data_IF_878914807550
#
_entry.id   IF_878914807550
#
_cell.length_a   1.000
_cell.length_b   1.000
_cell.length_c   1.000
_cell.angle_alpha   90.00
_cell.angle_beta   90.00
_cell.angle_gamma   90.00
#
_symmetry.space_group_name_H-M   'P 1'
#
loop_
_entity.id
_entity.type
_entity.pdbx_description
1 polymer ?
#
# COMPACT_ATOMS: atom_id res chain seq x y z
N UNK A 1 -30.37 -39.44 31.90
CA UNK A 1 -29.07 -39.57 30.51
C UNK A 1 -29.18 -37.89 30.49
N UNK A 2 -28.24 -37.11 30.94
CA UNK A 2 -28.52 -35.11 30.16
C UNK A 2 -27.63 -35.94 28.93
N UNK A 3 -28.31 -35.68 28.11
CA UNK A 3 -27.92 -35.81 26.50
C UNK A 3 -27.74 -34.28 26.22
N UNK A 4 -26.57 -33.56 26.99
CA UNK A 4 -25.96 -32.48 26.69
C UNK A 4 -24.91 -32.53 25.79
N UNK A 5 -26.11 -32.69 24.47
CA UNK A 5 -25.19 -31.86 22.88
C UNK A 5 -24.38 -30.59 23.40
N UNK A 6 -23.13 -30.62 23.35
CA UNK A 6 -22.41 -29.43 23.41
C UNK A 6 -22.96 -28.59 21.90
N UNK A 7 -23.85 -27.67 22.47
CA UNK A 7 -23.90 -27.11 21.46
C UNK A 7 -23.02 -25.74 21.06
N UNK A 8 -21.60 -26.50 20.71
CA UNK A 8 -20.90 -25.25 20.01
C UNK A 8 -21.43 -24.03 18.98
N UNK A 9 -21.49 -23.14 19.31
CA UNK A 9 -22.00 -22.14 18.14
C UNK A 9 -20.42 -22.24 17.10
N UNK A 10 -21.59 -22.20 15.85
CA UNK A 10 -20.63 -22.49 14.82
C UNK A 10 -19.75 -21.38 14.54
N UNK A 11 -19.33 -20.10 14.78
CA UNK A 11 -18.67 -19.47 14.88
C UNK A 11 -17.48 -19.64 15.97
N UNK A 12 -17.48 -20.39 16.59
CA UNK A 12 -16.57 -20.91 17.37
C UNK A 12 -15.86 -21.95 16.94
N UNK A 13 -16.37 -22.91 16.50
CA UNK A 13 -16.11 -23.81 15.48
C UNK A 13 -14.91 -23.38 14.14
N UNK A 14 -15.85 -22.45 13.41
CA UNK A 14 -15.08 -21.75 12.39
C UNK A 14 -13.65 -20.77 12.61
N UNK A 15 -13.89 -20.24 14.42
CA UNK A 15 -12.29 -19.94 14.84
C UNK A 15 -11.58 -20.72 15.06
N UNK A 16 -11.88 -21.65 16.05
CA UNK A 16 -11.12 -22.67 15.67
C UNK A 16 -9.99 -23.66 15.08
N UNK A 17 -10.87 -23.60 14.05
CA UNK A 17 -10.40 -23.98 12.34
C UNK A 17 -9.53 -22.57 12.18
N UNK A 18 -9.97 -21.88 11.69
CA UNK A 18 -9.14 -20.70 11.37
C UNK A 18 -7.78 -20.82 12.56
N UNK A 19 -7.56 -20.80 13.13
CA UNK A 19 -6.97 -20.36 14.32
C UNK A 19 -5.73 -21.94 13.79
N UNK A 20 -6.17 -23.29 14.05
CA UNK A 20 -5.11 -24.30 13.60
C UNK A 20 -4.99 -24.28 12.33
N UNK A 21 -5.37 -24.20 11.25
CA UNK A 21 -5.21 -23.58 9.98
C UNK A 21 -3.74 -22.49 9.97
N UNK A 22 -4.07 -21.51 10.89
CA UNK A 22 -2.78 -20.69 10.66
C UNK A 22 -1.72 -21.23 11.03
N UNK A 23 -1.67 -21.44 12.50
CA UNK A 23 -0.75 -22.09 13.56
C UNK A 23 0.06 -23.34 12.21
N UNK A 24 -0.42 -24.22 11.59
CA UNK A 24 0.25 -25.10 10.98
C UNK A 24 0.56 -24.40 9.68
N UNK A 25 0.29 -23.22 8.91
CA UNK A 25 0.72 -22.14 8.38
C UNK A 25 2.31 -21.51 8.55
N UNK A 26 2.16 -21.00 10.00
CA UNK A 26 3.52 -20.62 10.66
C UNK A 26 4.22 -21.94 11.11
N UNK A 27 4.09 -22.96 11.80
CA UNK A 27 5.01 -24.08 11.98
C UNK A 27 5.87 -24.25 11.12
N UNK A 28 5.06 -24.73 9.65
CA UNK A 28 5.49 -24.98 8.26
C UNK A 28 6.48 -24.05 7.39
N UNK A 29 6.26 -22.28 7.71
CA UNK A 29 7.00 -21.66 6.85
C UNK A 29 6.43 -21.13 5.92
N UNK A 30 4.90 -21.63 5.45
CA UNK A 30 4.18 -21.63 4.17
C UNK A 30 4.13 -19.52 4.15
N UNK A 31 4.35 -19.25 2.58
CA UNK A 31 4.01 -17.31 2.87
C UNK A 31 2.72 -17.49 2.75
N UNK A 32 1.63 -17.93 3.28
CA UNK A 32 0.49 -17.68 2.94
C UNK A 32 0.08 -17.32 4.50
N UNK A 33 -0.89 -17.22 5.04
CA UNK A 33 -1.81 -16.69 5.86
C UNK A 33 -3.83 -17.45 5.46
N UNK A 34 -4.62 -17.71 6.78
CA UNK A 34 -5.64 -17.72 6.31
C UNK A 34 -6.26 -16.96 7.61
N UNK A 35 -7.15 -16.27 6.63
CA UNK A 35 -7.99 -14.84 7.32
C UNK A 35 -9.75 -15.12 6.29
N UNK A 36 -10.73 -14.39 7.14
CA UNK A 36 -12.02 -14.74 6.79
C UNK A 36 -12.18 -15.76 5.61
N UNK A 37 -11.88 -17.05 5.85
CA UNK A 37 -12.60 -18.19 5.25
C UNK A 37 -11.68 -18.29 4.13
N UNK A 38 -10.66 -17.52 3.23
CA UNK A 38 -9.44 -17.64 2.35
C UNK A 38 -8.12 -17.67 2.84
N UNK A 39 -7.33 -18.62 2.17
CA UNK A 39 -5.78 -18.58 2.08
C UNK A 39 -5.17 -17.54 1.15
N UNK A 40 -4.41 -16.26 1.44
CA UNK A 40 -3.73 -15.39 0.45
C UNK A 40 -2.26 -15.33 1.22
N UNK A 41 -1.23 -14.88 0.12
CA UNK A 41 -0.73 -14.52 0.70
C UNK A 41 -0.07 -13.76 1.76
N UNK A 42 1.00 -14.10 2.88
CA UNK A 42 1.18 -13.65 4.12
C UNK A 42 2.55 -12.47 3.31
N UNK A 43 2.33 -11.15 3.61
CA UNK A 43 3.80 -10.70 3.82
C UNK A 43 4.32 -10.58 5.19
N UNK A 44 5.67 -9.84 4.96
CA UNK A 44 6.82 -9.85 5.36
C UNK A 44 5.91 -8.98 6.88
N UNK A 45 6.49 -9.02 8.34
CA UNK A 45 6.01 -8.20 9.50
C UNK A 45 5.89 -6.69 9.19
N UNK A 46 7.55 -6.41 8.68
CA UNK A 46 7.26 -4.89 8.22
C UNK A 46 6.15 -4.58 7.34
N UNK A 47 6.17 -5.18 6.60
CA UNK A 47 5.37 -4.85 4.66
C UNK A 47 3.76 -4.53 5.79
N UNK A 48 3.42 -5.69 6.41
CA UNK A 48 2.37 -5.65 7.58
C UNK A 48 2.34 -4.58 8.19
N UNK A 49 3.06 -4.13 9.10
CA UNK A 49 2.80 -2.96 9.70
C UNK A 49 2.69 -1.80 8.67
N UNK A 50 3.42 -1.60 7.76
CA UNK A 50 3.20 -0.12 7.04
C UNK A 50 2.05 -0.45 6.14
N UNK A 51 1.44 -1.43 5.63
CA UNK A 51 0.52 -1.47 5.13
C UNK A 51 -0.92 -1.30 6.02
N UNK A 52 -0.57 -1.79 7.04
CA UNK A 52 -2.08 -1.48 7.79
C UNK A 52 -1.89 0.00 8.74
N UNK A 53 -0.60 0.73 8.80
CA UNK A 53 -0.61 2.37 9.28
C UNK A 53 -0.98 3.12 7.89
N UNK A 54 -0.54 2.45 6.50
CA UNK A 54 -1.13 3.11 5.51
C UNK A 54 -2.68 3.04 5.54
N UNK A 55 -3.57 2.21 5.68
CA UNK A 55 -5.26 1.84 6.12
C UNK A 55 -5.17 2.90 6.87
N UNK A 56 -4.87 3.60 7.81
CA UNK A 56 -5.39 4.37 8.76
C UNK A 56 -5.61 5.71 8.02
N UNK A 57 -4.45 6.08 7.53
CA UNK A 57 -4.49 7.58 6.89
C UNK A 57 -5.43 7.66 5.40
N UNK A 58 -5.16 6.53 4.89
CA UNK A 58 -6.23 6.26 3.81
C UNK A 58 -7.71 6.56 3.97
N UNK A 59 -8.12 6.09 5.54
CA UNK A 59 -9.48 6.44 6.04
C UNK A 59 -9.75 7.70 5.78
N UNK A 60 -9.12 8.59 5.95
CA UNK A 60 -9.47 9.96 4.67
C UNK A 60 -10.35 9.94 3.87
N UNK A 61 -11.60 10.27 3.69
CA UNK A 61 -12.38 10.52 2.71
C UNK A 61 -12.25 11.02 1.32
N UNK A 62 -11.19 12.02 1.35
CA UNK A 62 -10.57 12.84 0.34
C UNK A 62 -9.56 11.72 0.09
N UNK A 63 -9.14 11.02 -0.06
CA UNK A 63 -8.10 9.66 -0.11
C UNK A 63 -9.03 8.45 -1.24
N UNK A 64 -9.99 8.49 -1.04
CA UNK A 64 -10.58 7.72 -1.57
C UNK A 64 -10.18 6.78 -2.89
N UNK A 65 -9.72 7.34 -3.90
CA UNK A 65 -9.24 6.83 -5.09
C UNK A 65 -7.83 6.14 -4.99
N UNK A 66 -7.26 7.27 -3.76
CA UNK A 66 -5.71 6.46 -3.24
C UNK A 66 -6.13 4.78 -2.48
N UNK A 67 -7.42 4.53 -1.83
CA UNK A 67 -7.52 3.57 -1.11
C UNK A 67 -7.76 2.94 -2.16
N UNK A 68 -8.69 2.99 -3.03
CA UNK A 68 -9.11 2.25 -4.39
C UNK A 68 -7.78 1.62 -4.80
N UNK A 69 -6.80 2.29 -5.67
CA UNK A 69 -5.49 1.75 -5.97
C UNK A 69 -4.92 1.01 -5.01
N UNK A 70 -4.60 1.62 -3.60
CA UNK A 70 -3.92 0.51 -2.97
C UNK A 70 -4.50 -0.74 -2.56
N UNK A 71 -5.80 -0.76 -2.60
CA UNK A 71 -6.51 -2.07 -1.98
C UNK A 71 -6.15 -2.76 -3.55
N UNK A 72 -6.00 -3.01 -4.58
CA UNK A 72 -6.17 -3.45 -5.77
C UNK A 72 -4.26 -3.95 -5.77
N UNK A 73 -3.88 -2.72 -4.93
CA UNK A 73 -2.40 -3.42 -4.88
C UNK A 73 -2.21 -4.68 -4.29
N UNK A 74 -2.70 -4.19 -3.13
CA UNK A 74 -2.23 -5.54 -2.21
C UNK A 74 -3.44 -6.73 -2.73
N UNK A 75 -4.15 -6.62 -3.01
CA UNK A 75 -4.99 -7.82 -4.31
C UNK A 75 -4.72 -8.68 -4.89
N UNK A 76 -3.55 -8.01 -5.89
CA UNK A 76 -2.72 -8.31 -7.15
C UNK A 76 -1.93 -9.24 -5.99
N UNK A 77 -1.41 -8.55 -5.13
CA UNK A 77 0.41 -9.15 -4.14
C UNK A 77 -0.50 -10.69 -3.72
N UNK A 78 -1.71 -10.32 -2.67
CA UNK A 78 -1.81 -11.33 -2.07
C UNK A 78 -2.58 -12.24 -2.57
N UNK A 79 -2.69 -12.94 -4.34
CA UNK A 79 -3.36 -13.88 -4.35
C UNK A 79 -2.21 -14.86 -4.50
N UNK A 80 -2.33 -15.88 -4.59
CA UNK A 80 -0.95 -17.40 -4.63
C UNK A 80 -1.11 -17.70 -5.57
N UNK A 81 -2.40 -18.50 -6.45
CA UNK A 81 -2.32 -18.87 -7.64
C UNK A 81 -2.03 -18.75 -8.99
N UNK A 82 -2.09 -17.43 -8.98
CA UNK A 82 -1.84 -16.58 -9.83
C UNK A 82 -1.19 -15.04 -9.49
N UNK A 83 -0.13 -14.56 -9.18
CA UNK A 83 0.30 -13.38 -8.15
C UNK A 83 0.15 -12.40 -9.84
N UNK A 84 -0.14 -11.28 -9.59
CA UNK A 84 0.03 -9.99 -10.43
C UNK A 84 0.54 -9.21 -10.26
N UNK A 85 2.15 -9.52 -9.82
CA UNK A 85 2.93 -8.24 -9.31
C UNK A 85 3.42 -7.04 -9.69
N UNK A 86 2.58 -7.05 -11.66
CA UNK A 86 3.03 -6.47 -12.44
C UNK A 86 2.06 -4.91 -12.13
N UNK A 87 0.76 -5.45 -12.10
CA UNK A 87 -0.19 -4.50 -11.71
C UNK A 87 -0.52 -4.33 -10.05
N UNK A 88 0.55 -5.00 -9.19
CA UNK A 88 0.71 -4.73 -7.97
C UNK A 88 1.53 -3.42 -7.68
N UNK A 89 2.77 -2.96 -8.60
CA UNK A 89 3.52 -2.46 -8.56
C UNK A 89 2.94 -1.04 -9.05
N UNK A 90 2.14 -1.10 -10.55
CA UNK A 90 1.22 -0.35 -11.00
C UNK A 90 0.23 0.37 -10.37
N UNK A 91 -0.94 -0.40 -9.64
CA UNK A 91 -1.37 0.22 -8.37
C UNK A 91 -1.21 1.43 -7.52
N UNK A 92 0.15 0.46 -6.57
CA UNK A 92 1.10 1.21 -5.24
C UNK A 92 1.28 2.28 -5.78
N UNK A 93 1.61 2.71 -7.03
CA UNK A 93 2.52 3.46 -7.37
C UNK A 93 1.21 4.82 -7.79
N UNK A 94 -0.16 4.22 -7.99
CA UNK A 94 -1.27 4.62 -8.66
C UNK A 94 -1.52 5.85 -7.46
N UNK A 95 -1.41 4.56 -6.24
CA UNK A 95 -2.02 5.15 -4.97
C UNK A 95 -1.16 6.33 -4.39
N UNK A 96 -0.33 6.34 -4.71
CA UNK A 96 0.93 7.64 -3.92
C UNK A 96 0.28 8.74 -5.19
N UNK A 97 0.12 8.49 -6.32
CA UNK A 97 -0.33 9.60 -7.08
C UNK A 97 -1.18 10.17 -6.76
N UNK A 98 -2.66 9.39 -6.37
CA UNK A 98 -3.71 9.86 -6.21
C UNK A 98 -4.09 10.51 -4.93
N UNK A 99 -3.13 10.03 -3.95
CA UNK A 99 -2.60 10.48 -2.44
C UNK A 99 -2.49 11.88 -2.47
N UNK A 100 -1.19 12.27 -3.40
CA UNK A 100 -0.90 13.46 -3.76
C UNK A 100 -1.56 14.41 -4.30
N UNK A 101 -1.90 13.82 -5.70
CA UNK A 101 -3.27 14.89 -6.48
C UNK A 101 -4.39 15.27 -4.97
N UNK A 102 -4.93 14.64 -4.04
CA UNK A 102 -5.73 14.90 -3.39
C UNK A 102 -5.70 15.99 -2.18
N UNK A 103 -4.11 15.68 -1.82
CA UNK A 103 -3.68 16.63 -0.99
C UNK A 103 -2.96 17.60 -1.26
N UNK A 104 -2.70 17.77 -2.45
CA UNK A 104 -1.85 18.89 -3.38
C UNK A 104 -2.71 19.29 -3.96
N UNK A 105 -4.06 19.99 -4.00
CA UNK A 105 -4.71 20.60 -5.07
C UNK A 105 -4.31 21.87 -5.86
N UNK A 106 -3.29 22.29 -4.65
CA UNK A 106 -2.54 23.73 -5.49
C UNK A 106 -1.50 23.68 -6.78
N UNK A 107 -0.91 22.25 -6.63
CA UNK A 107 -0.22 21.79 -7.65
C UNK A 107 -0.66 21.36 -9.29
N UNK A 108 -1.93 21.17 -8.89
CA UNK A 108 -2.53 21.33 -10.36
C UNK A 108 -2.26 20.23 -11.06
N UNK A 109 -0.96 18.85 -10.85
CA UNK A 109 -0.93 18.08 -11.46
C UNK A 109 -1.61 16.84 -12.18
N UNK A 110 -0.51 16.55 -13.19
CA UNK A 110 -1.69 15.45 -14.37
C UNK A 110 -0.71 14.33 -13.87
N UNK A 111 0.40 14.13 -13.00
CA UNK A 111 1.06 12.84 -13.33
C UNK A 111 2.00 13.25 -11.59
N UNK A 112 2.43 12.26 -11.03
CA UNK A 112 3.34 12.11 -9.74
C UNK A 112 4.56 13.00 -10.34
N UNK A 113 5.12 12.98 -11.36
CA UNK A 113 5.93 13.37 -11.90
C UNK A 113 6.32 15.48 -11.63
N UNK A 114 4.53 15.62 -12.10
CA UNK A 114 4.62 16.77 -11.78
C UNK A 114 4.25 17.05 -10.21
N UNK A 115 3.37 16.40 -9.31
CA UNK A 115 3.40 16.66 -8.17
C UNK A 115 4.82 16.93 -7.72
N UNK A 116 5.76 16.07 -7.77
CA UNK A 116 7.26 15.87 -7.63
C UNK A 116 8.22 17.25 -7.58
N UNK A 117 7.87 18.11 -9.04
CA UNK A 117 8.06 19.07 -9.52
C UNK A 117 8.01 20.07 -8.97
N UNK A 118 6.37 20.07 -8.17
CA UNK A 118 5.68 21.38 -7.47
C UNK A 118 6.13 21.34 -6.21
N UNK A 119 6.42 20.39 -5.36
CA UNK A 119 6.81 20.08 -3.77
C UNK A 119 8.06 20.38 -3.96
N UNK A 120 8.93 20.40 -5.02
CA UNK A 120 10.50 20.79 -4.86
C UNK A 120 10.34 22.43 -4.94
N UNK A 121 9.35 23.20 -5.63
CA UNK A 121 9.51 24.59 -5.56
C UNK A 121 8.69 25.43 -4.50
N UNK A 122 7.15 24.71 -3.98
CA UNK A 122 6.27 25.37 -3.27
C UNK A 122 7.01 25.83 -1.82
N UNK A 123 6.89 26.98 -1.57
CA UNK A 123 7.44 27.47 -0.24
C UNK A 123 6.41 26.95 0.66
N UNK A 124 5.18 26.36 0.47
CA UNK A 124 4.05 26.33 1.83
C UNK A 124 4.18 24.90 2.47
N UNK A 125 5.31 23.89 1.72
CA UNK A 125 5.45 22.64 1.97
C UNK A 125 6.89 22.64 1.80
N UNK A 126 7.29 21.95 3.59
CA UNK A 126 8.62 21.92 3.40
C UNK A 126 9.11 20.20 2.91
N UNK A 127 9.40 19.79 1.86
CA UNK A 127 10.16 18.58 1.43
C UNK A 127 11.59 18.56 0.90
N UNK A 128 12.47 17.35 1.85
CA UNK A 128 13.63 17.27 0.88
C UNK A 128 14.00 16.95 -0.29
N UNK A 129 14.51 17.55 -1.29
CA UNK A 129 14.86 17.33 -2.64
C UNK A 129 15.31 15.54 -2.51
N UNK A 130 15.99 15.35 -1.86
CA UNK A 130 16.29 13.59 -2.05
C UNK A 130 15.26 13.01 -1.70
N UNK A 131 14.53 13.52 -0.72
CA UNK A 131 13.37 12.14 -0.23
C UNK A 131 12.39 12.87 -1.71
N UNK A 132 12.09 13.72 -1.94
CA UNK A 132 11.06 14.04 -3.08
C UNK A 132 11.97 12.83 -4.67
N UNK A 133 12.79 12.73 -4.83
CA UNK A 133 13.07 12.12 -5.80
C UNK A 133 13.12 10.85 -5.37
N UNK A 134 13.18 10.43 -4.54
CA UNK A 134 12.64 8.63 -4.22
C UNK A 134 10.99 8.14 -4.46
N UNK A 135 9.94 9.04 -4.10
CA UNK A 135 9.16 9.46 -5.51
C UNK A 135 8.69 9.29 -6.34
N UNK A 136 9.91 10.40 -7.16
CA UNK A 136 9.60 10.22 -8.88
C UNK A 136 10.82 9.06 -9.08
N UNK A 137 11.58 8.16 -8.36
CA UNK A 137 11.89 7.42 -9.12
C UNK A 137 11.11 5.92 -8.50
N UNK A 138 10.57 5.72 -7.70
CA UNK A 138 9.73 4.55 -7.37
C UNK A 138 8.31 5.01 -9.13
N UNK A 139 8.37 6.20 -9.28
CA UNK A 139 6.96 6.20 -10.55
C UNK A 139 8.04 6.01 -12.00
N UNK A 140 9.09 6.27 -11.90
CA UNK A 140 9.69 5.92 -13.19
C UNK A 140 9.98 4.60 -13.09
N UNK A 141 9.97 3.98 -12.42
CA UNK A 141 10.43 2.09 -12.06
C UNK A 141 9.11 1.44 -12.83
N UNK A 142 7.88 2.30 -12.53
CA UNK A 142 6.82 1.79 -12.39
C UNK A 142 6.68 1.75 -14.41
N UNK A 143 7.04 3.02 -14.85
CA UNK A 143 6.91 3.07 -16.52
C UNK A 143 7.88 2.48 -17.16
N UNK A 144 9.14 1.96 -16.79
CA UNK A 144 10.46 1.60 -17.20
C UNK A 144 11.06 0.08 -16.54
N UNK A 145 9.55 -0.63 -15.94
CA UNK A 145 10.37 -2.05 -15.32
C UNK A 145 9.51 -2.98 -16.73
N UNK A 146 10.12 -3.84 -16.65
CA UNK A 146 9.67 -5.36 -17.37
C UNK A 146 8.23 -5.44 -17.33
N UNK A 147 7.47 -5.47 -18.21
CA UNK A 147 6.28 -5.82 -17.82
C UNK A 147 5.48 -4.54 -17.03
N UNK A 148 6.03 -4.73 -16.19
CA UNK A 148 5.19 -3.27 -15.46
C UNK A 148 4.96 -1.91 -16.18
N UNK A 149 5.69 -1.91 -17.55
CA UNK A 149 5.54 -1.15 -18.71
C UNK A 149 5.01 -1.49 -19.96
N UNK A 150 4.62 -1.00 -20.94
CA UNK A 150 5.41 -0.83 -22.48
C UNK A 150 6.82 -0.03 -22.55
N UNK A 151 7.52 -0.16 -21.60
CA UNK A 151 8.79 0.51 -22.29
C UNK A 151 9.39 -0.05 -21.30
N UNK A 152 10.96 -0.18 -22.49
CA UNK A 152 11.86 -1.04 -21.94
C UNK A 152 12.76 -1.52 -21.56
N UNK A 153 13.05 -2.72 -20.31
CA UNK A 153 13.81 -3.59 -20.21
C UNK A 153 15.34 -2.60 -19.32
N UNK A 154 14.90 -1.73 -19.10
CA UNK A 154 16.33 -1.08 -17.71
C UNK A 154 15.53 -1.21 -16.22
N UNK A 155 14.00 -1.21 -15.91
CA UNK A 155 14.43 -1.37 -14.38
C UNK A 155 14.02 -3.06 -13.94
N UNK A 156 13.85 -4.00 -14.81
CA UNK A 156 14.15 -5.46 -14.82
C UNK A 156 12.26 -5.79 -14.36
N UNK A 157 12.46 -7.04 -13.73
CA UNK A 157 10.97 -7.74 -13.88
C UNK A 157 10.39 -7.32 -12.25
N UNK A 158 8.98 -7.42 -12.36
CA UNK A 158 8.33 -7.07 -10.59
C UNK A 158 8.28 -8.46 -10.25
N UNK A 159 9.06 -8.87 -9.52
CA UNK A 159 9.54 -10.22 -8.73
C UNK A 159 8.45 -9.86 -7.37
N UNK A 160 8.31 -11.05 -6.71
CA UNK A 160 7.55 -11.13 -5.32
C UNK A 160 8.18 -10.16 -4.67
N UNK A 161 9.57 -9.82 -4.12
CA UNK A 161 10.30 -9.18 -3.74
C UNK A 161 10.06 -7.63 -4.08
N UNK A 162 10.14 -7.62 -5.12
CA UNK A 162 9.94 -6.21 -5.53
C UNK A 162 8.31 -5.51 -5.40
N UNK A 163 7.31 -6.46 -5.61
CA UNK A 163 6.06 -5.67 -5.70
C UNK A 163 5.69 -5.72 -3.64
N UNK A 164 6.41 -6.86 -3.39
CA UNK A 164 6.23 -6.25 -1.77
C UNK A 164 7.34 -5.32 -1.36
N UNK A 165 8.68 -4.80 -1.81
CA UNK A 165 9.12 -3.56 -1.29
C UNK A 165 8.54 -2.58 -2.03
N UNK A 166 7.77 -2.07 -2.92
CA UNK A 166 7.09 -0.86 -4.15
C UNK A 166 5.95 -1.06 -2.93
N UNK A 167 5.17 -1.99 -2.33
CA UNK A 167 3.73 -1.47 -1.60
C UNK A 167 4.11 -1.18 -0.50
N UNK A 168 5.04 -1.68 0.68
CA UNK A 168 5.91 -0.88 1.83
C UNK A 168 6.31 0.59 1.55
N UNK A 169 7.25 0.62 0.47
CA UNK A 169 7.42 2.08 0.50
C UNK A 169 6.24 2.86 -0.14
N UNK A 170 5.62 2.60 -0.86
CA UNK A 170 3.98 3.15 -1.33
C UNK A 170 3.25 3.64 0.07
N UNK A 171 3.15 2.94 0.81
CA UNK A 171 2.35 2.71 2.08
C UNK A 171 2.98 3.68 3.18
N UNK A 172 4.70 3.92 2.93
CA UNK A 172 5.40 5.10 3.79
C UNK A 172 5.06 6.48 3.05
N UNK A 173 5.10 6.40 1.52
CA UNK A 173 4.68 7.67 0.72
C UNK A 173 3.33 8.34 1.29
N UNK A 174 2.68 7.31 1.17
CA UNK A 174 1.02 7.73 1.58
C UNK A 174 1.38 8.59 3.13
N UNK A 175 1.74 7.59 3.81
CA UNK A 175 1.59 8.45 5.13
C UNK A 175 2.95 9.86 5.51
N UNK A 176 4.08 9.25 4.75
CA UNK A 176 4.73 10.74 4.58
C UNK A 176 3.75 11.93 3.98
N UNK A 177 3.32 11.78 2.81
CA UNK A 177 2.50 13.07 1.87
C UNK A 177 1.32 13.61 2.89
N UNK A 178 0.50 12.58 3.69
CA UNK A 178 -0.05 13.31 4.72
C UNK A 178 0.12 14.16 5.73
N UNK A 179 1.95 13.73 6.42
CA UNK A 179 2.03 14.10 7.22
C UNK A 179 2.76 15.63 6.61
N UNK A 180 3.10 15.46 5.89
CA UNK A 180 3.87 16.90 5.16
C UNK A 180 2.19 17.86 5.28
N UNK A 181 1.23 17.23 4.23
CA UNK A 181 0.30 18.57 4.13
C UNK A 181 -0.56 18.53 5.56
N UNK A 182 -0.46 17.86 6.53
CA UNK A 182 -1.11 18.67 7.71
C UNK A 182 -0.05 19.23 8.38
N UNK A 183 1.56 18.87 8.14
CA UNK A 183 2.21 20.56 8.70
C UNK A 183 1.81 21.78 7.97
N UNK A 184 1.83 21.38 6.63
CA UNK A 184 1.55 22.57 5.36
C UNK A 184 0.34 23.16 6.45
N UNK A 185 -1.09 23.12 6.97
CA UNK A 185 -1.93 24.02 7.16
C UNK A 185 -1.28 24.91 8.53
N UNK A 186 -0.62 23.90 9.25
CA UNK A 186 -0.49 24.79 10.65
C UNK A 186 0.56 25.70 10.35
N UNK A 187 1.16 25.85 9.55
CA UNK A 187 2.27 27.11 9.01
C UNK A 187 1.59 28.20 8.91
N UNK A 188 0.55 27.78 7.70
CA UNK A 188 -0.22 28.91 7.23
C UNK A 188 -1.33 29.62 8.30
N UNK A 189 -1.99 28.89 9.08
CA UNK A 189 -2.98 29.62 9.92
C UNK A 189 -2.04 29.99 11.25
N UNK A 190 -0.79 30.32 11.62
CA UNK A 190 -0.42 30.44 12.57
C UNK A 190 0.68 32.51 12.06
N UNK A 191 0.40 32.53 10.93
CA UNK A 191 0.60 34.03 9.78
C UNK A 191 0.15 35.13 9.95
N UNK A 192 -1.03 35.06 10.48
CA UNK A 192 -2.32 36.52 10.60
C UNK A 192 -2.47 37.20 11.75
#
# INVERSE_FOLDING_TARGET
MDNNYFNTPKSDVQKYIASELEQIFLEEGLACEFVEGRVRRRGRKHTVDQTTRAQVVLGDDRLINARKHYAKSLRFFRQITNPDYENCVKEAVCAVEAAGKALFPAAKAATLGDLVKWLLRTKDYEVPPALAKTIEHLYAYRGGGDGVSHGGATGGPATVEVAEYVLSVSASQIIYLVDVEAKGHKTISLGN
#
